data_IF_060240288060
#
_entry.id   IF_060240288060
#
_cell.length_a   1.000
_cell.length_b   1.000
_cell.length_c   1.000
_cell.angle_alpha   90.00
_cell.angle_beta   90.00
_cell.angle_gamma   90.00
#
_symmetry.space_group_name_H-M   'P 1'
#
loop_
_entity.id
_entity.type
_entity.pdbx_description
1 polymer ?
#
# COMPACT_ATOMS: atom_id res chain seq x y z
N UNK A 1 -4.32 -12.81 -19.55
CA UNK A 1 -4.61 -13.09 -21.16
C UNK A 1 -4.18 -11.84 -21.50
N UNK A 2 -2.90 -12.00 -22.59
CA UNK A 2 -3.16 -10.48 -23.51
C UNK A 2 -3.66 -10.20 -24.84
N UNK A 3 -3.79 -9.24 -25.12
CA UNK A 3 -5.00 -8.99 -26.59
C UNK A 3 -4.93 -9.74 -27.27
N UNK A 4 -3.62 -10.97 -27.94
CA UNK A 4 -3.40 -11.61 -28.85
C UNK A 4 -4.34 -13.21 -28.32
N UNK A 5 -4.85 -13.18 -26.96
CA UNK A 5 -5.79 -14.66 -26.55
C UNK A 5 -4.24 -15.71 -25.81
N UNK A 6 -3.08 -15.07 -25.77
CA UNK A 6 -2.39 -16.14 -25.21
C UNK A 6 -1.83 -15.69 -23.72
N UNK A 7 -1.39 -16.57 -23.16
CA UNK A 7 -0.98 -16.48 -21.56
C UNK A 7 0.63 -15.54 -21.76
N UNK A 8 0.34 -14.34 -20.81
CA UNK A 8 1.51 -13.71 -20.73
C UNK A 8 2.48 -13.98 -20.14
N UNK A 9 3.83 -13.20 -20.50
CA UNK A 9 5.54 -13.48 -19.48
C UNK A 9 5.61 -12.56 -18.54
N UNK A 10 5.81 -13.23 -17.51
CA UNK A 10 6.12 -12.28 -16.64
C UNK A 10 7.43 -11.39 -16.41
N UNK A 11 7.60 -10.29 -16.40
CA UNK A 11 8.89 -9.41 -16.92
C UNK A 11 9.61 -9.26 -15.88
N UNK A 12 10.86 -8.92 -15.08
CA UNK A 12 10.95 -7.99 -14.15
C UNK A 12 11.78 -6.59 -14.58
N UNK A 13 11.80 -5.53 -13.95
CA UNK A 13 12.32 -4.06 -14.69
C UNK A 13 13.79 -4.21 -14.29
N UNK A 14 14.67 -4.63 -14.89
CA UNK A 14 16.36 -4.27 -14.83
C UNK A 14 16.76 -3.03 -14.80
N UNK A 15 15.83 -1.86 -15.57
CA UNK A 15 16.22 -0.22 -15.63
C UNK A 15 16.08 0.03 -14.42
N UNK A 16 17.57 0.99 -14.23
CA UNK A 16 17.44 1.91 -12.99
C UNK A 16 16.19 2.86 -12.57
N UNK A 17 15.88 3.32 -11.84
CA UNK A 17 14.73 3.87 -11.78
C UNK A 17 14.26 3.75 -10.62
N UNK A 18 12.66 4.41 -10.03
CA UNK A 18 11.51 4.22 -9.21
C UNK A 18 10.81 2.80 -9.60
N UNK A 19 11.36 1.85 -10.81
CA UNK A 19 10.39 0.80 -11.12
C UNK A 19 11.31 -0.84 -11.02
N UNK A 20 12.84 0.07 -10.80
CA UNK A 20 13.54 -1.31 -10.91
C UNK A 20 13.08 -2.70 -9.73
N UNK A 21 13.43 -3.59 -10.17
CA UNK A 21 12.54 -4.38 -9.46
C UNK A 21 11.42 -5.16 -9.77
N UNK A 22 10.56 -4.31 -10.10
CA UNK A 22 8.96 -4.56 -10.16
C UNK A 22 8.55 -5.37 -11.44
N UNK A 23 7.85 -6.43 -11.36
CA UNK A 23 7.53 -7.37 -12.19
C UNK A 23 6.36 -6.91 -12.98
N UNK A 24 6.18 -7.14 -14.08
CA UNK A 24 5.46 -6.72 -15.29
C UNK A 24 4.66 -8.28 -16.17
N UNK A 25 3.34 -7.77 -16.61
CA UNK A 25 3.32 -8.70 -17.75
C UNK A 25 2.88 -8.66 -19.05
N UNK A 26 4.11 -8.79 -19.92
CA UNK A 26 4.01 -8.34 -21.59
C UNK A 26 3.38 -9.23 -22.54
N UNK A 27 3.20 -9.42 -23.67
CA UNK A 27 2.63 -9.85 -24.98
C UNK A 27 3.97 -11.24 -24.56
N UNK A 28 4.14 -12.47 -25.27
CA UNK A 28 5.24 -13.72 -25.33
C UNK A 28 6.07 -13.09 -26.38
N UNK A 29 5.37 -13.06 -27.43
CA UNK A 29 5.36 -12.68 -28.72
C UNK A 29 6.67 -11.80 -29.18
N UNK A 30 6.86 -12.02 -30.11
CA UNK A 30 8.45 -10.62 -30.68
C UNK A 30 7.68 -9.58 -30.81
N UNK A 31 8.92 -8.65 -30.99
CA UNK A 31 8.34 -7.58 -31.17
C UNK A 31 7.97 -7.26 -32.13
N UNK A 32 7.47 -7.43 -33.45
CA UNK A 32 7.28 -7.39 -35.19
C UNK A 32 5.31 -7.90 -34.55
N UNK A 33 5.68 -8.80 -33.86
CA UNK A 33 3.90 -9.73 -33.65
C UNK A 33 3.40 -8.85 -32.21
N UNK A 34 3.97 -8.51 -31.40
CA UNK A 34 3.78 -8.10 -30.31
C UNK A 34 2.38 -7.23 -30.27
N UNK A 35 1.42 -7.57 -29.22
CA UNK A 35 0.43 -6.50 -29.05
C UNK A 35 0.49 -5.55 -28.06
N UNK A 36 0.14 -4.43 -27.71
CA UNK A 36 0.74 -3.44 -26.87
C UNK A 36 0.41 -3.75 -25.36
N UNK A 37 -0.34 -4.95 -24.96
CA UNK A 37 -0.87 -5.42 -23.84
C UNK A 37 0.18 -5.13 -22.56
N UNK A 38 0.00 -4.62 -21.61
CA UNK A 38 0.66 -4.14 -20.02
C UNK A 38 0.34 -4.19 -19.08
N UNK A 39 0.36 -4.87 -17.93
CA UNK A 39 -0.47 -4.77 -16.63
C UNK A 39 1.17 -5.03 -15.45
N UNK A 40 0.94 -4.09 -14.22
CA UNK A 40 1.83 -4.47 -13.34
C UNK A 40 1.47 -5.62 -12.55
N UNK A 41 2.88 -6.52 -12.37
CA UNK A 41 1.99 -7.73 -12.01
C UNK A 41 2.24 -7.88 -10.28
N UNK A 42 1.82 -6.87 -9.22
CA UNK A 42 2.03 -6.28 -8.12
C UNK A 42 0.43 -6.64 -7.61
N UNK A 43 -0.41 -7.16 -8.47
CA UNK A 43 -1.78 -7.85 -7.79
C UNK A 43 -1.96 -9.02 -7.48
N UNK A 44 -0.58 -9.56 -7.34
CA UNK A 44 -0.98 -11.39 -7.31
C UNK A 44 -0.38 -11.58 -5.36
N UNK A 45 -0.16 -9.91 -5.04
CA UNK A 45 0.09 -9.48 -3.09
C UNK A 45 -1.08 -9.71 -2.79
N UNK A 46 -2.08 -10.32 -2.91
CA UNK A 46 -3.30 -10.50 -1.77
C UNK A 46 -4.10 -11.74 -1.96
N UNK A 47 -3.48 -13.01 -1.63
CA UNK A 47 -4.83 -13.74 -1.18
C UNK A 47 -3.83 -14.63 -0.01
N UNK A 48 -3.39 -13.60 1.09
CA UNK A 48 -3.48 -14.02 2.46
C UNK A 48 -2.99 -12.73 3.18
N UNK A 49 -4.21 -11.98 3.83
CA UNK A 49 -4.07 -11.26 4.84
C UNK A 49 -3.51 -10.12 5.18
N UNK A 50 -4.21 -9.08 5.31
CA UNK A 50 -4.30 -7.51 6.06
C UNK A 50 -5.00 -7.14 5.82
N UNK A 51 -6.60 -7.08 6.30
CA UNK A 51 -7.42 -6.64 7.27
C UNK A 51 -6.99 -6.38 8.77
N UNK A 52 -6.17 -5.14 8.64
CA UNK A 52 -6.12 -4.54 9.45
C UNK A 52 -6.69 -3.40 9.44
N UNK A 53 -7.82 -2.95 9.52
CA UNK A 53 -9.14 -2.34 9.90
C UNK A 53 -8.24 -1.12 10.51
N UNK A 54 -7.62 0.08 10.27
CA UNK A 54 -8.02 1.63 10.37
C UNK A 54 -9.20 1.74 11.28
N UNK A 55 -9.81 1.24 11.57
CA UNK A 55 -11.14 1.51 12.21
C UNK A 55 -11.22 1.54 13.35
N UNK A 56 -10.96 2.79 14.01
CA UNK A 56 -11.24 2.89 15.55
C UNK A 56 -12.59 3.33 15.73
N UNK A 57 -13.49 2.02 15.79
CA UNK A 57 -14.35 1.39 16.32
C UNK A 57 -14.09 1.73 17.92
N UNK A 58 -14.64 2.27 18.49
CA UNK A 58 -14.30 2.46 19.98
C UNK A 58 -15.26 1.12 20.76
N UNK A 59 -14.58 0.27 21.34
CA UNK A 59 -14.85 -0.67 22.32
C UNK A 59 -14.09 0.13 23.58
N UNK A 60 -14.90 0.45 24.21
CA UNK A 60 -15.73 0.73 25.57
C UNK A 60 -15.43 -0.18 26.50
N UNK A 61 -14.27 -0.55 27.32
CA UNK A 61 -13.81 -1.43 28.55
C UNK A 61 -13.34 -0.59 29.48
N UNK A 62 -14.21 -0.18 30.37
CA UNK A 62 -13.39 0.72 31.43
C UNK A 62 -12.51 -0.36 32.38
N UNK A 63 -11.61 0.35 32.75
CA UNK A 63 -11.48 -0.25 34.65
C UNK A 63 -10.35 0.89 35.03
N UNK A 64 -11.04 1.72 35.82
CA UNK A 64 -9.64 2.34 37.05
C UNK A 64 -9.25 3.47 37.37
N UNK A 65 -9.34 4.05 38.82
CA UNK A 65 -9.04 4.35 39.91
C UNK A 65 -7.87 5.38 39.70
N UNK A 66 -8.24 6.73 40.58
CA UNK A 66 -7.75 7.18 41.06
C UNK A 66 -7.10 9.15 40.87
N UNK A 67 -8.15 9.51 41.64
CA UNK A 67 -7.82 10.46 42.70
C UNK A 67 -6.78 11.63 42.74
N UNK A 68 -6.71 12.78 42.92
CA UNK A 68 -5.76 13.62 43.28
C UNK A 68 -5.41 14.80 42.11
N UNK A 69 -5.98 15.95 42.62
CA UNK A 69 -6.24 17.56 43.24
C UNK A 69 -5.41 18.47 43.10
N UNK A 70 -6.06 19.71 43.20
CA UNK A 70 -5.34 21.02 43.42
C UNK A 70 -5.08 21.69 41.67
N UNK A 71 -5.14 22.90 41.56
CA UNK A 71 -5.02 24.36 42.51
C UNK A 71 -4.22 25.18 41.17
N UNK A 72 -4.80 26.19 40.74
CA UNK A 72 -3.80 27.24 40.48
C UNK A 72 -2.95 27.58 39.63
N UNK A 73 -2.57 27.89 38.60
CA UNK A 73 -2.81 29.98 38.41
C UNK A 73 -1.65 30.51 37.63
N UNK A 74 -2.00 31.45 36.74
CA UNK A 74 -1.23 32.27 35.99
C UNK A 74 0.02 31.95 34.48
N UNK A 75 0.04 32.22 33.76
CA UNK A 75 -0.25 33.68 33.20
C UNK A 75 0.70 33.74 31.80
N UNK A 76 0.50 33.90 30.58
CA UNK A 76 1.30 34.67 29.51
C UNK A 76 2.29 34.53 29.34
N UNK A 77 2.96 35.31 27.72
CA UNK A 77 2.51 35.49 26.73
C UNK A 77 3.75 35.06 25.64
N UNK A 78 2.68 35.23 24.26
CA UNK A 78 3.63 34.97 23.10
C UNK A 78 4.47 35.66 22.85
N UNK A 79 6.32 35.18 22.09
CA UNK A 79 6.68 36.30 21.71
C UNK A 79 7.67 35.35 20.57
N UNK A 80 7.74 35.52 19.56
CA UNK A 80 7.78 36.54 18.10
C UNK A 80 7.52 36.37 17.41
#
# INVERSE_FOLDING_TARGET
MCNCGVPCKKVTVRKEGRNKGRQFYSCPKEMNARCTFFQWADGEANTEWAGQENFSAGRGRGRGRGRAGGSSKEGEPRTR
#
